data_IF_469808353141
#
_entry.id   IF_469808353141
#
_cell.length_a   1.000
_cell.length_b   1.000
_cell.length_c   1.000
_cell.angle_alpha   90.00
_cell.angle_beta   90.00
_cell.angle_gamma   90.00
#
_symmetry.space_group_name_H-M   'P 1'
#
loop_
_entity.id
_entity.type
_entity.pdbx_description
1 polymer ?
#
# COMPACT_ATOMS: atom_id res chain seq x y z
N UNK A 1 -0.95 -18.93 8.44
CA UNK A 1 -0.59 -17.61 7.43
C UNK A 1 -2.00 -16.69 7.46
N UNK A 2 -3.16 -16.82 7.32
CA UNK A 2 -4.26 -15.49 7.37
C UNK A 2 -4.27 -14.75 8.52
N UNK A 3 -4.68 -15.73 9.55
CA UNK A 3 -4.75 -15.23 11.21
C UNK A 3 -3.39 -14.22 11.61
N UNK A 4 -1.98 -14.31 11.38
CA UNK A 4 -1.04 -13.61 11.06
C UNK A 4 -1.22 -12.42 11.00
N UNK A 5 -1.50 -12.31 9.52
CA UNK A 5 -1.58 -10.77 8.41
C UNK A 5 -2.56 -10.03 9.08
N UNK A 6 -3.42 -10.47 9.74
CA UNK A 6 -4.58 -9.83 10.35
C UNK A 6 -4.23 -9.14 11.63
N UNK A 7 -3.63 -9.86 12.58
CA UNK A 7 -3.31 -9.41 13.91
C UNK A 7 -1.88 -8.57 13.35
N UNK A 8 -1.24 -8.35 12.85
CA UNK A 8 -0.05 -7.48 12.36
C UNK A 8 -0.97 -6.69 11.95
N UNK A 9 -1.76 -6.30 10.77
CA UNK A 9 -2.68 -5.12 10.69
C UNK A 9 -2.85 -4.59 11.32
N UNK A 10 -4.35 -5.22 12.52
CA UNK A 10 -4.52 -4.70 13.60
C UNK A 10 -3.84 -3.98 14.63
N UNK A 11 -2.64 -4.39 14.58
CA UNK A 11 -1.82 -4.05 15.51
C UNK A 11 -0.87 -2.70 15.29
N UNK A 12 -0.55 -3.05 13.72
CA UNK A 12 -0.12 -1.78 13.25
C UNK A 12 -0.64 -0.64 13.10
N UNK A 13 -2.02 -1.34 12.83
CA UNK A 13 -3.22 0.12 12.36
C UNK A 13 -3.06 1.32 13.70
N UNK A 14 -2.87 0.21 15.23
CA UNK A 14 -3.49 0.99 16.75
C UNK A 14 -1.59 1.89 16.63
N UNK A 15 -0.89 0.89 16.51
CA UNK A 15 0.71 1.71 16.71
C UNK A 15 0.20 3.27 15.84
N UNK A 16 0.01 3.20 14.38
CA UNK A 16 0.31 4.06 13.78
C UNK A 16 -0.95 5.41 14.00
N UNK A 17 -1.81 5.18 14.53
CA UNK A 17 -2.66 5.90 15.22
C UNK A 17 -2.48 7.04 16.76
N UNK A 18 -1.72 6.18 17.53
CA UNK A 18 -1.53 6.89 18.42
C UNK A 18 -0.03 7.09 18.85
N UNK A 19 0.98 7.10 17.80
CA UNK A 19 2.07 7.67 17.74
C UNK A 19 2.81 7.99 16.64
N UNK A 20 4.04 9.38 16.54
CA UNK A 20 4.56 9.31 15.81
C UNK A 20 5.18 8.34 14.08
N UNK A 21 5.71 8.52 13.21
CA UNK A 21 5.88 7.27 12.58
C UNK A 21 7.46 6.71 12.70
N UNK A 22 8.48 7.50 13.44
CA UNK A 22 9.60 7.58 13.86
C UNK A 22 9.67 6.36 15.42
N UNK A 23 8.50 6.63 16.22
CA UNK A 23 8.51 6.04 17.15
C UNK A 23 8.16 4.35 16.77
N UNK A 24 6.89 4.24 15.96
CA UNK A 24 6.79 2.61 15.37
C UNK A 24 7.55 2.05 14.66
N UNK A 25 8.45 2.53 13.95
CA UNK A 25 9.61 2.23 12.85
C UNK A 25 10.69 1.79 13.97
N UNK A 26 10.84 2.44 15.17
CA UNK A 26 11.94 2.09 16.37
C UNK A 26 11.40 0.34 17.49
N UNK A 27 9.88 0.44 17.33
CA UNK A 27 9.70 -0.62 17.68
C UNK A 27 9.60 -2.25 16.73
N UNK A 28 9.88 -1.41 15.04
CA UNK A 28 10.43 -3.08 14.29
C UNK A 28 11.96 -3.13 14.61
N UNK A 29 13.02 -2.65 15.33
CA UNK A 29 14.48 -2.25 15.17
C UNK A 29 14.63 -3.60 16.23
N UNK A 30 13.85 -3.81 17.06
CA UNK A 30 14.01 -5.00 17.83
C UNK A 30 13.68 -6.76 17.02
N UNK A 31 12.90 -6.77 16.27
CA UNK A 31 12.21 -7.62 15.58
C UNK A 31 13.45 -8.13 14.32
N UNK A 32 13.99 -6.93 13.88
CA UNK A 32 15.14 -7.49 12.80
C UNK A 32 16.56 -8.07 13.38
N UNK A 33 16.71 -7.29 15.07
CA UNK A 33 17.87 -7.94 15.62
C UNK A 33 17.71 -9.11 15.71
N UNK A 34 16.52 -9.74 16.52
CA UNK A 34 15.95 -10.95 17.14
C UNK A 34 16.39 -11.82 15.93
N UNK A 35 15.72 -11.43 14.75
CA UNK A 35 15.49 -12.70 13.45
C UNK A 35 17.00 -12.92 13.33
N UNK A 36 18.57 -12.17 13.39
CA UNK A 36 19.43 -12.42 13.52
C UNK A 36 20.07 -13.26 14.38
N UNK A 37 19.57 -13.58 15.44
CA UNK A 37 19.66 -14.79 16.57
C UNK A 37 19.01 -15.75 16.37
N UNK A 38 18.14 -16.35 15.58
CA UNK A 38 17.50 -17.28 15.76
C UNK A 38 17.79 -18.78 15.21
N UNK A 39 19.02 -18.08 14.11
CA UNK A 39 19.88 -19.55 13.47
C UNK A 39 20.43 -20.30 14.12
N UNK A 40 20.33 -20.02 15.41
CA UNK A 40 21.47 -20.80 16.59
C UNK A 40 20.51 -21.94 17.26
N UNK A 41 19.32 -22.03 17.36
CA UNK A 41 18.50 -22.88 18.08
C UNK A 41 17.44 -23.61 17.39
N UNK A 42 17.87 -24.96 17.53
CA UNK A 42 16.84 -25.88 16.78
C UNK A 42 15.81 -26.25 18.44
N UNK A 43 15.32 -25.91 18.61
CA UNK A 43 13.98 -25.99 19.54
C UNK A 43 13.42 -24.89 20.65
N UNK A 44 12.28 -24.29 20.02
CA UNK A 44 11.08 -24.04 20.51
C UNK A 44 10.52 -22.86 19.96
N UNK A 45 9.47 -23.25 18.88
CA UNK A 45 7.85 -22.84 19.17
C UNK A 45 7.85 -20.84 18.17
N UNK A 46 8.19 -20.25 18.23
CA UNK A 46 8.94 -18.91 17.31
C UNK A 46 9.45 -18.58 16.01
N UNK A 47 9.08 -19.20 14.93
CA UNK A 47 9.49 -18.55 14.08
C UNK A 47 10.09 -17.19 13.83
N UNK A 48 11.46 -16.87 13.82
CA UNK A 48 11.57 -15.38 13.29
C UNK A 48 10.73 -14.98 12.05
N UNK A 49 11.03 -13.58 11.85
CA UNK A 49 10.59 -13.32 11.25
C UNK A 49 11.04 -12.80 9.44
N UNK A 50 10.60 -13.57 8.33
CA UNK A 50 12.02 -13.65 7.33
C UNK A 50 12.04 -12.23 6.28
N UNK A 51 13.19 -12.15 5.99
CA UNK A 51 13.16 -10.45 5.58
C UNK A 51 12.13 -9.78 4.33
N UNK A 52 11.41 -11.33 3.84
CA UNK A 52 10.33 -10.71 2.94
C UNK A 52 9.48 -10.35 3.66
N UNK A 53 9.27 -10.90 5.02
CA UNK A 53 7.68 -10.42 5.85
C UNK A 53 7.97 -9.38 6.55
N UNK A 54 9.22 -9.14 6.90
CA UNK A 54 10.06 -7.67 7.57
C UNK A 54 9.87 -6.70 6.49
N UNK A 55 9.90 -6.69 4.92
CA UNK A 55 10.08 -6.10 4.14
C UNK A 55 8.51 -5.46 3.51
N UNK A 56 7.52 -6.87 3.88
CA UNK A 56 6.62 -6.52 3.71
C UNK A 56 5.09 -5.88 4.59
N UNK A 57 5.78 -6.03 5.92
CA UNK A 57 5.42 -5.30 7.27
C UNK A 57 5.91 -3.88 7.03
N UNK A 58 7.29 -3.61 6.30
CA UNK A 58 7.15 -1.89 6.63
C UNK A 58 6.65 -1.26 5.13
N UNK A 59 5.98 -2.29 4.17
CA UNK A 59 5.27 -1.91 3.04
C UNK A 59 3.87 -1.33 3.14
N UNK A 60 3.32 -1.93 4.67
CA UNK A 60 1.74 -1.75 5.18
C UNK A 60 2.39 -0.50 6.43
N UNK A 61 3.37 -0.43 6.93
CA UNK A 61 3.70 1.09 7.90
C UNK A 61 3.55 2.06 7.04
N UNK A 62 4.46 2.07 5.81
CA UNK A 62 4.82 3.19 5.15
C UNK A 62 3.33 3.74 4.16
N UNK A 63 2.64 2.14 3.78
CA UNK A 63 1.39 2.62 3.20
C UNK A 63 0.33 3.80 4.52
N UNK A 64 0.17 3.95 5.45
CA UNK A 64 -0.41 4.65 6.41
C UNK A 64 0.31 5.48 7.47
N UNK A 65 1.91 5.96 6.56
CA UNK A 65 2.40 6.96 7.28
C UNK A 65 1.83 8.11 7.67
N UNK A 66 1.22 8.82 6.53
CA UNK A 66 0.45 9.90 6.51
C UNK A 66 -0.86 10.07 7.66
N UNK A 67 -1.16 8.63 8.30
CA UNK A 67 -2.11 8.94 9.01
C UNK A 67 -1.12 8.79 10.64
N UNK A 68 0.14 8.78 10.80
CA UNK A 68 0.45 9.01 11.66
C UNK A 68 0.70 10.51 12.71
N UNK A 69 0.79 10.58 13.54
CA UNK A 69 1.29 11.83 14.23
C UNK A 69 2.43 13.02 13.90
N UNK A 70 2.37 13.99 13.55
CA UNK A 70 3.15 14.70 13.09
C UNK A 70 4.71 14.22 13.88
N UNK A 71 5.80 13.86 13.15
CA UNK A 71 7.00 13.30 13.90
C UNK A 71 7.62 14.55 13.63
N UNK A 72 9.41 14.59 14.42
CA UNK A 72 9.95 15.08 14.13
C UNK A 72 10.98 14.69 12.77
N UNK A 73 10.61 15.26 11.77
CA UNK A 73 11.44 14.49 9.88
C UNK A 73 13.32 13.97 10.53
N UNK A 74 13.65 14.82 11.55
CA UNK A 74 14.96 13.88 11.97
C UNK A 74 15.49 13.05 12.55
N UNK A 75 14.74 12.82 13.62
CA UNK A 75 13.86 11.66 14.25
C UNK A 75 13.78 10.61 13.20
N UNK A 76 13.16 10.52 12.39
CA UNK A 76 12.47 9.53 11.18
C UNK A 76 14.09 8.93 10.73
N UNK A 77 14.17 10.28 10.21
CA UNK A 77 15.48 9.77 8.99
C UNK A 77 16.14 9.16 9.77
N UNK A 78 16.87 9.33 11.33
CA UNK A 78 18.28 8.88 11.92
C UNK A 78 17.15 7.37 11.99
N UNK A 79 16.16 6.91 12.55
CA UNK A 79 15.83 5.68 12.70
C UNK A 79 15.40 4.88 11.23
N UNK A 80 15.04 5.61 10.20
CA UNK A 80 15.36 4.88 8.77
C UNK A 80 16.95 4.08 8.71
N UNK A 81 17.85 5.14 8.99
CA UNK A 81 19.29 5.08 8.73
C UNK A 81 19.80 3.75 9.74
N UNK A 82 19.11 3.21 11.15
CA UNK A 82 19.49 2.78 11.78
C UNK A 82 18.99 1.02 10.75
N UNK A 83 17.45 1.59 10.76
CA UNK A 83 16.94 -0.28 9.70
C UNK A 83 17.43 -0.23 8.89
N UNK A 84 17.90 0.31 8.36
CA UNK A 84 18.92 0.07 6.68
C UNK A 84 20.10 -0.56 7.52
N UNK A 85 20.74 0.08 8.19
CA UNK A 85 21.90 -0.87 9.06
C UNK A 85 21.79 -2.17 9.34
N UNK A 86 20.56 -2.20 10.18
CA UNK A 86 20.04 -3.47 10.65
C UNK A 86 19.72 -4.51 9.60
N UNK A 87 19.32 -3.76 8.68
CA UNK A 87 18.63 -5.31 7.36
C UNK A 87 19.92 -5.20 6.74
N UNK A 88 20.66 -4.79 6.41
CA UNK A 88 21.82 -4.75 5.09
C UNK A 88 22.59 -5.96 6.03
N UNK A 89 22.51 -5.69 7.44
CA UNK A 89 23.56 -6.83 7.92
C UNK A 89 22.72 -8.28 7.70
N UNK A 90 21.93 -8.43 8.24
CA UNK A 90 20.56 -9.70 8.23
C UNK A 90 19.99 -9.65 6.84
N UNK A 91 20.42 -9.14 5.74
CA UNK A 91 20.76 -9.63 4.44
C UNK A 91 21.76 -10.21 3.64
N UNK A 92 22.90 -9.32 4.24
CA UNK A 92 24.60 -10.06 4.03
C UNK A 92 24.65 -11.41 4.91
N UNK A 93 23.76 -11.85 5.89
CA UNK A 93 24.27 -13.07 6.91
C UNK A 93 23.19 -14.17 6.28
N UNK A 94 22.24 -13.92 5.13
CA UNK A 94 21.25 -14.86 4.69
C UNK A 94 22.03 -16.29 3.87
N UNK A 95 21.94 -17.51 4.05
CA UNK A 95 22.45 -18.66 3.68
C UNK A 95 21.96 -19.13 2.06
N UNK A 96 20.19 -18.19 2.04
CA UNK A 96 19.34 -18.32 0.88
C UNK A 96 18.57 -17.28 0.46
N UNK A 97 18.98 -16.69 -0.63
CA UNK A 97 17.68 -15.43 -1.12
C UNK A 97 16.66 -16.10 -1.55
N UNK A 98 15.80 -15.03 -1.19
CA UNK A 98 14.44 -15.15 -1.53
C UNK A 98 14.14 -15.25 -3.14
N UNK A 99 13.13 -14.98 -4.04
CA UNK A 99 13.02 -14.59 -5.45
C UNK A 99 12.87 -13.37 -5.15
N UNK A 100 12.35 -12.50 -4.28
CA UNK A 100 12.36 -11.04 -3.78
C UNK A 100 13.26 -10.34 -3.93
N UNK A 101 14.66 -10.98 -2.85
CA UNK A 101 15.47 -10.71 -2.52
C UNK A 101 16.58 -10.45 -3.60
N UNK A 102 16.83 -11.88 -4.55
CA UNK A 102 16.94 -11.87 -5.76
C UNK A 102 16.93 -10.48 -6.91
N UNK A 103 15.51 -10.76 -6.74
CA UNK A 103 15.30 -9.53 -7.69
C UNK A 103 15.27 -7.97 -7.41
N UNK A 104 15.29 -7.94 -6.10
CA UNK A 104 15.60 -6.41 -5.56
C UNK A 104 17.39 -5.86 -5.66
N UNK A 105 18.03 -7.37 -5.26
CA UNK A 105 19.65 -7.60 -5.38
C UNK A 105 20.16 -7.51 -6.56
N UNK A 106 19.71 -7.76 -7.71
CA UNK A 106 19.95 -8.64 -9.13
C UNK A 106 21.18 -9.15 -8.75
N UNK A 107 21.03 -10.48 -7.50
CA UNK A 107 22.08 -10.80 -7.27
C UNK A 107 21.20 -12.86 -7.59
N UNK A 108 22.11 -13.85 -7.94
CA UNK A 108 21.57 -15.27 -7.93
C UNK A 108 21.94 -16.29 -6.24
N UNK A 109 23.39 -15.41 -5.72
CA UNK A 109 23.75 -16.52 -4.80
C UNK A 109 23.95 -15.55 -3.62
N UNK A 110 24.11 -16.13 -2.69
CA UNK A 110 24.27 -14.94 -1.19
C UNK A 110 25.83 -14.45 -1.27
N UNK A 111 26.60 -15.86 -1.78
CA UNK A 111 28.21 -15.47 -1.89
C UNK A 111 28.70 -13.69 -3.12
N UNK A 112 27.70 -13.48 -3.86
CA UNK A 112 27.88 -12.45 -4.94
C UNK A 112 27.32 -11.42 -3.88
N UNK A 113 26.33 -11.17 -2.74
CA UNK A 113 26.03 -10.11 -1.80
C UNK A 113 26.84 -9.46 -1.03
N UNK A 114 28.09 -8.49 -1.42
CA UNK A 114 28.70 -7.66 -0.57
C UNK A 114 27.74 -6.75 -0.36
N UNK A 115 28.27 -6.35 1.00
CA UNK A 115 27.15 -5.04 2.06
C UNK A 115 27.43 -3.98 1.55
N UNK A 116 28.18 -3.08 0.56
CA UNK A 116 27.73 -1.94 -0.19
C UNK A 116 26.35 -2.08 -1.02
N UNK A 117 26.57 -3.20 -1.70
CA UNK A 117 25.32 -3.12 -2.95
C UNK A 117 23.92 -3.86 -1.81
N UNK A 118 24.19 -4.38 -0.53
CA UNK A 118 23.11 -4.57 0.03
C UNK A 118 22.62 -3.27 0.45
N UNK A 119 23.53 -2.66 1.19
CA UNK A 119 23.29 -1.45 2.08
C UNK A 119 22.28 -0.46 0.87
N UNK A 120 23.09 -0.25 -0.28
CA UNK A 120 22.51 0.51 -1.80
C UNK A 120 20.66 0.35 -2.02
N UNK A 121 20.59 -0.98 -1.87
CA UNK A 121 19.81 -1.73 -2.29
C UNK A 121 18.20 -0.81 -1.54
N UNK A 122 18.97 -1.73 -0.17
CA UNK A 122 17.82 -1.32 1.13
C UNK A 122 17.56 0.20 1.02
N UNK A 123 18.45 1.48 0.43
CA UNK A 123 18.53 2.99 0.61
C UNK A 123 17.41 2.59 -0.33
N UNK A 124 17.18 2.29 -1.66
CA UNK A 124 16.60 2.34 -2.73
C UNK A 124 15.10 1.55 -2.15
N UNK A 125 14.92 0.95 -1.74
CA UNK A 125 13.83 0.36 -0.68
C UNK A 125 12.89 1.06 0.42
N UNK A 126 13.73 1.94 0.66
CA UNK A 126 13.54 3.17 1.85
C UNK A 126 13.23 4.28 0.91
N UNK A 127 13.65 4.87 -0.52
CA UNK A 127 13.23 5.70 -1.42
C UNK A 127 11.62 5.14 -1.39
N UNK A 128 11.71 4.04 -2.27
CA UNK A 128 10.43 3.42 -2.98
C UNK A 128 9.10 3.56 -1.50
N UNK A 129 9.71 3.33 0.13
CA UNK A 129 8.57 3.27 1.28
C UNK A 129 8.19 4.65 1.77
N UNK A 130 9.26 5.82 1.45
CA UNK A 130 8.54 7.10 1.72
C UNK A 130 8.04 7.78 0.04
N UNK A 131 7.87 7.19 -0.47
CA UNK A 131 7.54 7.43 -2.12
C UNK A 131 5.47 6.89 -1.82
N UNK A 132 5.51 5.86 -0.97
CA UNK A 132 4.35 4.84 -0.54
C UNK A 132 3.56 5.82 0.11
N UNK A 133 4.10 6.30 1.05
CA UNK A 133 3.28 7.34 2.06
C UNK A 133 2.93 8.38 1.51
N UNK A 134 3.76 8.73 0.57
CA UNK A 134 3.16 10.06 0.02
C UNK A 134 2.41 9.75 -1.13
N UNK A 135 1.94 8.59 -1.54
CA UNK A 135 1.25 7.97 -3.06
C UNK A 135 -0.43 8.66 -3.08
N UNK A 136 -0.80 9.49 -2.17
CA UNK A 136 -2.32 9.54 -2.08
C UNK A 136 -2.29 11.24 -1.57
N UNK A 137 -1.72 11.82 -1.23
CA UNK A 137 -1.05 13.48 -0.86
C UNK A 137 -1.63 14.04 -1.54
N UNK A 138 -1.91 13.88 -2.93
CA UNK A 138 -2.91 14.44 -3.79
C UNK A 138 -4.09 14.45 -3.99
N UNK A 139 -4.65 13.61 -3.75
CA UNK A 139 -6.35 12.76 -3.44
C UNK A 139 -6.45 13.89 -2.48
N UNK A 140 -8.21 14.31 -2.90
CA UNK A 140 -8.92 15.31 -2.03
C UNK A 140 -9.50 14.70 -0.47
N UNK A 141 -10.47 13.66 -1.17
CA UNK A 141 -11.46 13.22 -0.56
C UNK A 141 -10.85 11.61 -0.02
N UNK A 142 -10.35 10.82 -0.57
CA UNK A 142 -9.98 9.51 -0.91
C UNK A 142 -8.29 9.54 -0.39
N UNK A 143 -8.10 10.14 0.57
CA UNK A 143 -6.31 10.40 1.05
C UNK A 143 -5.68 9.30 1.85
N UNK A 144 -7.06 8.74 2.90
CA UNK A 144 -6.68 8.69 4.07
C UNK A 144 -7.19 6.84 3.61
N UNK A 145 -6.79 5.68 4.34
CA UNK A 145 -7.05 4.41 4.01
C UNK A 145 -7.03 3.92 5.85
N UNK A 146 -7.26 5.25 6.78
CA UNK A 146 -7.06 4.75 8.20
C UNK A 146 -8.78 5.02 8.49
N UNK A 147 -8.81 4.17 9.31
CA UNK A 147 -10.29 4.47 10.57
C UNK A 147 -9.84 5.18 11.50
N UNK A 148 -9.97 5.79 12.58
CA UNK A 148 -9.46 6.32 13.91
C UNK A 148 -10.42 5.22 14.93
N UNK A 149 -9.70 5.07 15.76
CA UNK A 149 -10.62 4.56 17.22
C UNK A 149 -11.28 5.43 17.88
N UNK A 150 -12.63 5.09 17.87
CA UNK A 150 -13.52 6.72 18.07
C UNK A 150 -14.02 5.73 19.85
N UNK A 151 -13.46 5.04 20.46
CA UNK A 151 -13.63 4.35 21.67
C UNK A 151 -14.49 3.21 22.12
N UNK A 152 -14.76 2.86 20.63
CA UNK A 152 -16.03 1.72 20.88
C UNK A 152 -15.16 0.63 19.92
N UNK A 153 -15.06 1.29 18.67
CA UNK A 153 -13.97 0.66 17.84
C UNK A 153 -12.63 0.35 17.34
N UNK A 154 -12.14 -0.01 17.43
CA UNK A 154 -10.65 0.19 17.25
C UNK A 154 -10.28 0.28 16.02
N UNK A 155 -8.91 1.08 16.00
CA UNK A 155 -8.41 1.59 14.54
C UNK A 155 -8.21 0.44 13.53
N UNK A 156 -8.74 0.50 12.46
CA UNK A 156 -9.10 -0.17 11.47
C UNK A 156 -8.90 0.38 10.00
N UNK A 157 -8.02 -0.72 9.07
CA UNK A 157 -7.61 -0.73 7.75
C UNK A 157 -9.09 -0.27 7.19
N UNK A 158 -8.85 0.88 5.93
CA UNK A 158 -10.27 1.04 5.27
C UNK A 158 -9.86 0.71 4.12
N UNK A 159 -10.26 -0.51 3.24
CA UNK A 159 -9.34 -0.62 1.72
C UNK A 159 -9.81 0.58 0.60
N UNK A 160 -9.34 1.36 0.09
CA UNK A 160 -9.54 1.98 -0.87
C UNK A 160 -10.69 1.95 -2.23
N UNK A 161 -10.31 0.55 -2.57
CA UNK A 161 -11.26 -0.23 -3.12
C UNK A 161 -12.63 0.25 -2.93
N UNK A 162 -12.89 0.04 -1.50
CA UNK A 162 -14.33 0.04 -1.09
C UNK A 162 -14.57 1.33 -0.51
N UNK A 163 -13.76 2.83 -0.42
CA UNK A 163 -13.89 3.95 -0.75
C UNK A 163 -14.80 4.33 -1.95
N UNK A 164 -13.98 3.64 -3.02
CA UNK A 164 -14.12 4.31 -4.35
C UNK A 164 -15.79 3.74 -4.44
N UNK A 165 -16.17 2.50 -3.91
CA UNK A 165 -17.14 1.80 -4.33
C UNK A 165 -18.70 2.43 -3.41
N UNK A 166 -17.95 2.55 -2.26
CA UNK A 166 -18.95 3.65 -1.84
C UNK A 166 -19.32 5.38 -2.00
N UNK A 167 -18.67 5.91 -2.65
CA UNK A 167 -18.49 6.96 -3.03
C UNK A 167 -19.56 6.70 -4.58
N UNK A 168 -19.22 6.16 -5.59
CA UNK A 168 -19.98 5.55 -6.38
C UNK A 168 -21.44 5.18 -6.38
N UNK A 169 -21.72 4.26 -5.66
CA UNK A 169 -23.03 3.94 -4.95
C UNK A 169 -23.70 4.57 -3.52
N UNK A 170 -23.34 5.73 -3.16
CA UNK A 170 -23.92 6.54 -2.36
C UNK A 170 -25.38 7.58 -2.77
N UNK A 171 -26.03 6.71 -2.06
CA UNK A 171 -27.25 7.34 -2.58
C UNK A 171 -27.58 9.00 -2.92
N UNK A 172 -26.90 9.70 -1.94
CA UNK A 172 -26.82 11.18 -2.78
C UNK A 172 -26.12 11.76 -3.22
N UNK A 173 -25.16 11.06 -3.97
CA UNK A 173 -24.29 11.09 -5.24
C UNK A 173 -23.53 12.57 -4.90
N UNK A 174 -22.99 12.27 -4.33
CA UNK A 174 -22.05 13.28 -3.83
C UNK A 174 -20.81 13.87 -4.74
N UNK A 175 -20.50 15.46 -5.56
CA UNK A 175 -19.45 15.15 -6.15
C UNK A 175 -18.16 14.62 -5.64
N UNK A 176 -17.46 13.74 -5.86
CA UNK A 176 -16.41 12.65 -5.61
C UNK A 176 -15.18 13.77 -6.63
N UNK A 177 -14.49 14.71 -6.08
CA UNK A 177 -13.53 15.21 -7.40
C UNK A 177 -12.20 14.24 -7.57
N UNK A 178 -11.91 13.21 -6.39
CA UNK A 178 -10.78 12.44 -7.20
C UNK A 178 -11.32 11.37 -8.20
N UNK A 179 -12.54 10.92 -8.04
CA UNK A 179 -12.69 10.47 -9.59
C UNK A 179 -13.46 10.99 -10.87
N UNK A 180 -12.66 11.25 -11.77
CA UNK A 180 -12.48 12.34 -12.38
C UNK A 180 -13.22 11.40 -14.15
N UNK A 181 -14.16 12.04 -14.78
CA UNK A 181 -14.76 12.08 -15.63
C UNK A 181 -13.65 12.23 -17.21
N UNK A 182 -13.01 11.18 -17.72
CA UNK A 182 -12.18 11.62 -18.67
C UNK A 182 -13.06 10.81 -19.85
N UNK A 183 -13.55 12.65 -20.92
CA UNK A 183 -13.72 12.68 -22.14
C UNK A 183 -12.98 12.40 -23.24
N UNK A 184 -12.13 11.36 -23.32
CA UNK A 184 -11.19 11.11 -24.45
C UNK A 184 -12.21 11.20 -25.76
N UNK A 185 -12.20 12.70 -26.42
CA UNK A 185 -12.87 12.78 -28.01
C UNK A 185 -12.66 14.38 -28.75
N UNK A 186 -12.67 13.95 -29.83
CA UNK A 186 -13.02 15.48 -30.49
C UNK A 186 -13.78 16.25 -30.05
N UNK A 187 -14.94 15.73 -29.22
CA UNK A 187 -16.43 16.74 -28.98
C UNK A 187 -15.71 17.00 -27.76
N UNK A 188 -14.92 16.98 -27.00
CA UNK A 188 -14.26 18.08 -25.95
C UNK A 188 -13.94 19.49 -26.52
N UNK A 189 -13.57 19.20 -27.35
CA UNK A 189 -13.03 20.44 -27.91
C UNK A 189 -14.24 21.50 -28.72
N UNK A 190 -15.00 20.66 -29.02
CA UNK A 190 -16.18 21.51 -29.42
C UNK A 190 -17.12 21.61 -28.37
N UNK A 191 -16.77 20.71 -27.12
CA UNK A 191 -17.57 21.42 -25.81
C UNK A 191 -17.08 22.55 -25.46
N UNK A 192 -15.61 22.71 -25.64
CA UNK A 192 -14.78 24.01 -24.61
C UNK A 192 -15.69 24.95 -25.64
N UNK A 193 -16.08 25.27 -26.99
CA UNK A 193 -16.02 26.43 -27.83
C UNK A 193 -17.69 26.77 -26.95
N UNK A 194 -18.50 25.91 -27.07
CA UNK A 194 -20.06 26.19 -26.81
C UNK A 194 -20.32 26.23 -25.57
N UNK A 195 -19.53 25.74 -24.55
CA UNK A 195 -20.17 24.96 -22.86
C UNK A 195 -19.42 26.38 -21.77
N UNK A 196 -19.55 27.55 -22.52
CA UNK A 196 -19.01 28.61 -21.61
C UNK A 196 -20.57 28.61 -20.69
N UNK A 197 -21.79 28.12 -21.17
CA UNK A 197 -23.10 28.55 -21.07
C UNK A 197 -23.95 27.55 -20.44
N UNK A 198 -23.25 25.89 -20.80
CA UNK A 198 -24.35 25.18 -20.00
C UNK A 198 -23.83 24.27 -18.88
N UNK A 199 -24.36 24.32 -17.71
CA UNK A 199 -23.57 23.52 -16.44
C UNK A 199 -24.20 21.78 -17.24
N UNK A 200 -23.44 21.14 -17.80
CA UNK A 200 -23.85 19.81 -18.32
C UNK A 200 -23.77 18.91 -17.11
N UNK A 201 -24.67 18.50 -16.81
CA UNK A 201 -24.40 17.40 -15.80
C UNK A 201 -22.95 15.83 -16.34
N UNK A 202 -22.52 16.00 -15.35
CA UNK A 202 -21.27 14.85 -15.89
C UNK A 202 -22.22 13.45 -15.70
N UNK A 203 -22.13 12.42 -16.87
CA UNK A 203 -22.39 11.31 -16.17
C UNK A 203 -21.80 10.79 -14.93
N UNK A 204 -23.01 10.28 -14.51
CA UNK A 204 -21.82 9.56 -13.31
C UNK A 204 -22.12 8.33 -13.36
N UNK A 205 -21.10 7.28 -12.61
CA UNK A 205 -20.56 5.82 -12.62
C UNK A 205 -22.11 4.99 -12.43
N UNK A 206 -22.65 5.80 -11.83
CA UNK A 206 -24.17 4.81 -10.87
C UNK A 206 -25.64 4.97 -12.00
N UNK A 207 -25.43 6.13 -13.08
CA UNK A 207 -26.30 5.87 -13.84
C UNK A 207 -26.41 4.66 -14.85
N UNK A 208 -25.31 3.80 -15.09
CA UNK A 208 -25.06 2.96 -15.99
C UNK A 208 -25.54 1.39 -14.94
N UNK A 209 -25.95 0.38 -15.62
CA UNK A 209 -26.86 -0.44 -14.73
C UNK A 209 -25.59 -1.66 -14.87
N UNK A 210 -24.44 -1.28 -15.84
CA UNK A 210 -22.82 -2.12 -15.44
C UNK A 210 -22.17 -1.14 -15.33
N UNK A 211 -21.13 -1.47 -13.76
CA UNK A 211 -19.88 -0.98 -13.80
C UNK A 211 -18.45 -2.00 -14.31
N UNK A 212 -17.59 -1.19 -14.94
CA UNK A 212 -16.23 -2.14 -15.16
C UNK A 212 -15.23 -1.64 -14.34
N UNK A 213 -14.28 -2.19 -13.16
CA UNK A 213 -12.96 -1.61 -12.32
C UNK A 213 -12.14 -2.07 -12.77
N UNK A 214 -11.25 -1.06 -13.73
CA UNK A 214 -10.30 -2.19 -13.75
C UNK A 214 -9.02 -1.88 -12.76
N UNK A 215 -8.27 -2.79 -12.01
CA UNK A 215 -6.91 -2.26 -11.78
C UNK A 215 -5.82 -2.43 -12.17
N UNK A 216 -5.38 -1.28 -12.34
CA UNK A 216 -3.72 -1.04 -12.83
C UNK A 216 -2.67 -1.76 -11.53
N UNK A 217 -1.72 -2.79 -11.70
CA UNK A 217 -1.02 -3.43 -10.82
C UNK A 217 -1.33 -4.66 -9.78
N UNK A 218 -2.89 -5.33 -10.40
CA UNK A 218 -3.29 -6.17 -9.80
C UNK A 218 -4.22 -6.06 -8.43
N UNK A 219 -4.43 -7.17 -8.87
CA UNK A 219 -5.95 -7.51 -7.37
C UNK A 219 -5.88 -8.61 -6.98
N UNK A 220 -5.89 -8.75 -5.41
CA UNK A 220 -6.48 -9.64 -4.38
C UNK A 220 -7.55 -10.66 -4.50
N UNK A 221 -7.55 -11.94 -4.21
CA UNK A 221 -8.94 -12.34 -4.03
C UNK A 221 -10.16 -11.78 -2.95
N UNK A 222 -8.91 -11.17 -1.81
CA UNK A 222 -9.60 -10.35 -0.45
C UNK A 222 -10.39 -9.62 -1.19
N UNK A 223 -9.68 -8.77 -1.91
CA UNK A 223 -9.99 -7.60 -2.88
C UNK A 223 -11.03 -7.83 -3.45
N UNK A 224 -11.55 -8.81 -4.35
CA UNK A 224 -12.46 -9.20 -5.27
C UNK A 224 -13.80 -9.14 -4.25
N UNK A 225 -13.64 -9.98 -3.13
CA UNK A 225 -14.61 -10.55 -2.67
C UNK A 225 -14.93 -9.40 -1.57
N UNK A 226 -13.76 -8.57 -1.20
CA UNK A 226 -14.55 -6.92 -1.01
C UNK A 226 -15.35 -5.91 -1.79
N UNK A 227 -15.35 -6.32 -3.00
CA UNK A 227 -16.13 -5.45 -3.99
C UNK A 227 -16.93 -6.30 -3.70
N UNK A 228 -17.25 -7.30 -4.36
CA UNK A 228 -18.96 -8.34 -4.24
C UNK A 228 -19.32 -8.00 -3.29
N UNK A 229 -18.94 -7.71 -1.39
CA UNK A 229 -19.38 -7.84 -0.73
C UNK A 229 -19.86 -6.24 -0.49
N UNK A 230 -19.40 -5.12 -0.77
CA UNK A 230 -19.69 -3.78 -0.21
C UNK A 230 -20.64 -3.54 -1.43
N UNK A 231 -20.61 -3.98 -2.94
CA UNK A 231 -21.70 -4.02 -3.99
C UNK A 231 -23.42 -4.62 -3.59
N UNK A 232 -23.01 -5.69 -2.93
CA UNK A 232 -24.43 -6.50 -2.50
C UNK A 232 -24.98 -5.48 -1.68
N UNK A 233 -24.27 -5.02 -0.38
CA UNK A 233 -24.61 -3.85 0.62
C UNK A 233 -25.23 -2.67 0.10
N UNK A 234 -24.66 -1.97 -1.09
CA UNK A 234 -24.82 -0.81 -1.28
C UNK A 234 -25.49 -0.47 -2.49
N UNK A 235 -25.43 -0.94 -3.56
CA UNK A 235 -26.18 -1.50 -4.66
C UNK A 235 -26.97 -2.80 -4.96
N UNK A 236 -27.94 -3.41 -4.56
CA UNK A 236 -28.24 -4.63 -4.96
C UNK A 236 -28.76 -4.36 -5.73
N UNK A 237 -28.11 -5.48 -6.71
CA UNK A 237 -28.60 -5.97 -8.16
C UNK A 237 -28.22 -4.75 -9.45
N UNK A 238 -26.83 -3.99 -8.76
CA UNK A 238 -25.90 -4.00 -9.56
C UNK A 238 -25.07 -5.30 -10.63
N UNK A 239 -24.85 -4.60 -11.24
CA UNK A 239 -24.01 -5.67 -12.15
C UNK A 239 -22.58 -5.04 -12.36
N UNK A 240 -21.50 -5.58 -11.85
CA UNK A 240 -19.77 -4.88 -11.65
C UNK A 240 -18.93 -6.10 -12.27
N UNK A 241 -18.28 -5.39 -13.16
CA UNK A 241 -17.65 -6.20 -13.79
C UNK A 241 -15.52 -6.20 -13.20
N UNK A 242 -15.21 -6.73 -12.73
CA UNK A 242 -13.30 -6.36 -12.31
C UNK A 242 -12.99 -7.00 -13.30
N UNK A 243 -11.85 -6.45 -13.80
CA UNK A 243 -10.47 -6.69 -14.64
C UNK A 243 -9.58 -6.36 -13.80
N UNK A 244 -8.51 -7.26 -14.20
CA UNK A 244 -6.93 -6.69 -13.31
C UNK A 244 -5.86 -6.93 -14.14
N UNK A 245 -4.78 -6.41 -14.26
CA UNK A 245 -3.30 -6.80 -14.63
C UNK A 245 -2.95 -8.30 -14.66
N UNK A 246 -3.52 -8.50 -13.13
CA UNK A 246 -2.63 -9.97 -12.53
C UNK A 246 -3.59 -9.74 -11.73
N UNK A 247 -3.89 -11.37 -10.70
CA UNK A 247 -4.08 -11.91 -9.53
C UNK A 247 -3.25 -12.26 -8.24
N UNK A 248 -3.56 -11.13 -7.43
CA UNK A 248 -1.95 -11.04 -6.43
C UNK A 248 -1.97 -11.76 -5.22
N UNK A 249 -1.28 -12.28 -4.95
CA UNK A 249 -1.04 -12.54 -3.28
C UNK A 249 -0.24 -11.36 -2.58
N UNK A 250 -0.91 -11.30 -0.91
CA UNK A 250 0.03 -10.44 -0.12
C UNK A 250 1.46 -10.23 -0.16
N UNK A 251 1.93 -11.19 -0.27
CA UNK A 251 3.47 -11.74 -0.68
C UNK A 251 4.48 -11.27 -1.93
N UNK A 252 3.37 -11.20 -2.70
CA UNK A 252 3.52 -10.77 -4.01
C UNK A 252 3.85 -9.09 -4.21
N UNK A 253 3.32 -8.41 -2.85
CA UNK A 253 3.55 -7.19 -3.27
C UNK A 253 4.79 -6.32 -3.15
N UNK A 254 5.56 -6.65 -1.98
CA UNK A 254 7.04 -6.39 -2.06
C UNK A 254 7.56 -6.39 -3.22
N UNK A 255 7.46 -7.25 -4.25
CA UNK A 255 8.09 -7.88 -5.47
C UNK A 255 7.79 -6.73 -6.67
N UNK A 256 6.13 -6.27 -6.39
CA UNK A 256 5.42 -5.59 -7.32
C UNK A 256 6.15 -4.23 -7.27
N UNK A 257 6.53 -3.57 -5.95
CA UNK A 257 6.95 -2.38 -5.11
C UNK A 257 8.31 -1.94 -5.66
N UNK A 258 9.32 -3.39 -5.36
CA UNK A 258 10.45 -2.95 -5.29
C UNK A 258 11.34 -3.35 -6.30
N UNK A 259 10.81 -4.42 -7.24
CA UNK A 259 11.75 -4.69 -8.52
C UNK A 259 10.92 -4.34 -9.94
N UNK A 260 9.89 -3.79 -9.76
CA UNK A 260 9.14 -3.48 -11.15
C UNK A 260 9.43 -2.06 -11.50
N UNK A 261 9.48 -1.21 -13.01
CA UNK A 261 9.53 -0.20 -13.41
C UNK A 261 7.97 0.80 -13.35
N UNK A 262 7.63 1.40 -11.69
CA UNK A 262 6.65 2.08 -11.56
C UNK A 262 5.93 3.13 -12.57
N UNK A 263 4.72 2.71 -13.32
CA UNK A 263 4.14 4.26 -13.71
C UNK A 263 3.95 5.50 -13.03
N UNK A 264 5.08 5.85 -13.54
CA UNK A 264 4.64 7.63 -13.08
C UNK A 264 3.96 8.47 -13.44
N UNK A 265 2.76 8.90 -12.37
CA UNK A 265 1.49 9.02 -13.00
C UNK A 265 2.14 11.16 -13.83
N UNK A 266 2.08 11.23 -15.06
CA UNK A 266 2.36 12.42 -15.35
C UNK A 266 1.49 13.44 -14.99
N UNK A 267 1.63 13.52 -13.60
CA UNK A 267 0.69 14.68 -12.42
C UNK A 267 2.02 16.13 -12.56
N UNK A 268 1.18 16.74 -13.78
CA UNK A 268 1.39 18.03 -14.14
C UNK A 268 2.12 18.98 -12.84
N UNK A 269 3.20 19.14 -12.51
CA UNK A 269 3.54 19.97 -11.38
C UNK A 269 3.68 21.28 -11.61
#
# INVERSE_FOLDING_TARGET
>A
MQRTNFTVCTVCCAAVGDSDLAAVLRQVLPLIKSASSSEGSAGSGEAGLQVDELLAMLVFLYSLSGEALPGDGDQEERVERELIGALTLLLTQQTNLSPLLQSITGVLSPAELVMERAHSVLESVFTTLRGLGHARSHMKQLRSVYSPSDGVHQATYRPFIKQILEEIFHPDRPECPDIEHASSGLTDLLKTGFSMFMKVNRPHPSDHSVLILFLVGGVTPSEIRLVRDTVAAQKPGAQVLVFSTRLLRPADIPHLLFSTNRLVPDIGV
#
